data_IF_591749144930
#
_entry.id   IF_591749144930
#
_cell.length_a   1.000
_cell.length_b   1.000
_cell.length_c   1.000
_cell.angle_alpha   90.00
_cell.angle_beta   90.00
_cell.angle_gamma   90.00
#
_symmetry.space_group_name_H-M   'P 1'
#
loop_
_entity.id
_entity.type
_entity.pdbx_description
1 polymer ?
#
# COMPACT_ATOMS: atom_id res chain seq x y z
N UNK A 1 -2.34 -14.03 10.56
CA UNK A 1 -3.42 -13.09 9.89
C UNK A 1 -2.20 -12.41 9.28
N UNK A 2 -2.38 -12.41 7.69
CA UNK A 2 -1.81 -11.47 6.58
C UNK A 2 -2.08 -9.65 7.05
N UNK A 3 -1.52 -9.01 6.95
CA UNK A 3 -1.07 -7.61 7.09
C UNK A 3 -2.54 -6.95 6.04
N UNK A 4 -2.35 -7.55 5.16
CA UNK A 4 -3.46 -7.16 3.97
C UNK A 4 -5.09 -6.95 4.87
N UNK A 5 -5.63 -8.82 5.78
CA UNK A 5 -7.06 -9.15 6.04
C UNK A 5 -7.25 -7.48 7.17
N UNK A 6 -5.95 -6.91 7.81
CA UNK A 6 -6.11 -6.37 8.67
C UNK A 6 -6.34 -5.15 8.50
N UNK A 7 -5.36 -4.49 7.23
CA UNK A 7 -6.34 -3.20 6.58
C UNK A 7 -6.93 -3.16 5.62
N UNK A 8 -7.66 -4.30 5.55
CA UNK A 8 -8.54 -4.50 4.55
C UNK A 8 -10.34 -4.22 6.05
N UNK A 9 -9.81 -4.47 7.19
CA UNK A 9 -10.97 -5.00 7.83
C UNK A 9 -10.80 -3.55 8.42
N UNK A 10 -10.02 -2.46 8.95
CA UNK A 10 -9.82 -1.42 8.90
C UNK A 10 -10.27 -1.09 8.45
N UNK A 11 -9.87 -0.42 6.69
CA UNK A 11 -10.76 0.38 6.26
C UNK A 11 -12.15 0.43 5.96
N UNK A 12 -12.57 -1.29 6.17
CA UNK A 12 -14.63 -1.19 6.44
C UNK A 12 -14.93 -0.14 7.50
N UNK A 13 -14.32 -0.52 8.48
CA UNK A 13 -14.46 -0.34 9.77
C UNK A 13 -14.47 1.35 9.93
N UNK A 14 -13.86 2.26 9.10
CA UNK A 14 -13.78 3.32 9.03
C UNK A 14 -14.72 4.24 8.16
N UNK A 15 -15.29 3.48 6.40
CA UNK A 15 -15.82 3.80 5.74
C UNK A 15 -17.26 3.39 6.73
N UNK A 16 -17.69 2.28 7.13
CA UNK A 16 -18.92 1.96 7.90
C UNK A 16 -18.85 2.99 8.92
N UNK A 17 -18.43 3.93 9.70
CA UNK A 17 -18.60 5.00 10.53
C UNK A 17 -18.98 6.23 9.67
N UNK A 18 -19.14 6.28 8.54
CA UNK A 18 -19.24 7.74 8.31
C UNK A 18 -20.72 7.81 7.65
N UNK A 19 -21.40 6.74 7.40
CA UNK A 19 -22.78 6.55 7.33
C UNK A 19 -23.62 6.63 8.96
N UNK A 20 -23.04 6.06 9.75
CA UNK A 20 -23.29 5.55 11.14
C UNK A 20 -23.40 7.19 11.48
N UNK A 21 -22.39 8.37 11.16
CA UNK A 21 -23.28 9.54 11.41
C UNK A 21 -23.76 10.73 11.25
N UNK A 22 -24.23 10.22 9.74
CA UNK A 22 -25.04 10.79 9.27
C UNK A 22 -26.17 10.33 9.27
N UNK A 23 -26.89 8.99 9.41
CA UNK A 23 -27.85 8.57 10.72
C UNK A 23 -28.13 8.91 11.71
N UNK A 24 -27.37 8.94 12.21
CA UNK A 24 -26.94 9.19 13.91
C UNK A 24 -27.54 10.56 14.07
N UNK A 25 -27.03 11.74 13.08
CA UNK A 25 -27.33 13.15 12.75
C UNK A 25 -29.08 13.47 12.51
N UNK A 26 -29.75 12.69 11.45
CA UNK A 26 -30.62 12.31 11.15
C UNK A 26 -31.52 12.39 12.34
N UNK A 27 -31.22 11.50 13.34
CA UNK A 27 -32.25 10.85 14.32
C UNK A 27 -32.44 11.86 15.31
N UNK A 28 -31.82 13.58 15.42
CA UNK A 28 -31.51 14.18 16.70
C UNK A 28 -31.33 13.18 17.89
N UNK A 29 -30.25 12.87 17.92
CA UNK A 29 -29.44 11.88 19.11
C UNK A 29 -28.21 12.64 19.25
N UNK A 30 -28.20 13.68 19.94
CA UNK A 30 -26.68 14.26 20.02
C UNK A 30 -26.08 13.70 20.26
N UNK A 31 -26.06 12.93 21.69
CA UNK A 31 -25.20 11.63 22.25
C UNK A 31 -24.64 10.67 21.53
N UNK A 32 -25.45 10.21 20.46
CA UNK A 32 -24.98 9.20 19.22
C UNK A 32 -24.04 9.98 18.57
N UNK A 33 -24.08 10.90 17.91
CA UNK A 33 -23.60 11.64 16.97
C UNK A 33 -22.26 11.93 17.82
N UNK A 34 -22.22 12.61 18.61
CA UNK A 34 -20.21 11.99 19.54
C UNK A 34 -19.74 10.96 19.76
N UNK A 35 -20.52 10.31 20.23
CA UNK A 35 -20.03 8.95 20.45
C UNK A 35 -19.43 8.03 18.70
N UNK A 36 -20.37 8.53 18.11
CA UNK A 36 -19.33 7.95 16.43
C UNK A 36 -18.49 8.60 15.49
N UNK A 37 -18.13 9.95 16.63
CA UNK A 37 -17.52 10.92 15.93
C UNK A 37 -15.91 10.25 16.88
N UNK A 38 -16.33 9.79 17.81
CA UNK A 38 -15.14 9.62 18.93
C UNK A 38 -14.68 8.21 18.10
N UNK A 39 -15.60 7.37 17.96
CA UNK A 39 -14.93 5.96 17.22
C UNK A 39 -14.50 6.40 16.01
N UNK A 40 -14.76 7.27 15.12
CA UNK A 40 -14.73 7.74 13.88
C UNK A 40 -12.79 8.21 14.14
N UNK A 41 -12.68 9.02 15.18
CA UNK A 41 -11.74 9.84 14.93
C UNK A 41 -10.38 8.95 15.60
N UNK A 42 -10.30 7.97 16.81
CA UNK A 42 -10.10 6.72 17.17
C UNK A 42 -9.65 5.86 15.88
N UNK A 43 -10.57 5.21 14.67
CA UNK A 43 -10.43 4.59 14.05
C UNK A 43 -9.20 4.96 12.64
N UNK A 44 -9.60 6.41 12.84
CA UNK A 44 -8.44 7.27 11.98
C UNK A 44 -7.20 7.33 12.36
N UNK A 45 -7.34 7.57 13.35
CA UNK A 45 -5.51 7.59 14.19
C UNK A 45 -4.78 6.45 14.15
N UNK A 46 -5.68 5.21 14.47
CA UNK A 46 -4.83 3.95 14.51
C UNK A 46 -4.72 3.17 13.01
N UNK A 47 -5.56 3.44 11.95
CA UNK A 47 -5.25 3.67 10.72
C UNK A 47 -4.18 4.52 10.45
N UNK A 48 -3.90 5.71 10.59
CA UNK A 48 -2.69 6.53 10.40
C UNK A 48 -1.27 6.07 11.08
N UNK A 49 -1.77 5.66 12.24
CA UNK A 49 0.03 4.88 12.86
C UNK A 49 -0.14 3.20 11.93
N UNK A 50 -1.32 2.83 11.95
CA UNK A 50 -0.59 1.39 10.64
C UNK A 50 -0.39 2.07 9.40
N UNK A 51 -0.52 3.00 8.87
CA UNK A 51 0.04 3.36 7.51
C UNK A 51 1.51 3.81 7.56
N UNK A 52 1.75 4.79 8.72
CA UNK A 52 2.77 4.63 8.96
C UNK A 52 4.00 4.28 8.81
N UNK A 53 3.84 2.99 9.55
CA UNK A 53 4.24 1.92 9.90
C UNK A 53 4.25 0.76 9.07
N UNK A 54 3.49 0.65 8.42
CA UNK A 54 3.25 -0.18 6.95
C UNK A 54 3.56 0.70 5.47
N UNK A 55 3.73 1.72 5.48
CA UNK A 55 4.48 2.64 4.68
C UNK A 55 5.45 3.70 4.99
N UNK A 56 6.16 2.95 5.17
CA UNK A 56 7.78 3.85 5.43
C UNK A 56 8.00 4.77 4.15
N UNK A 57 7.06 4.54 3.00
CA UNK A 57 7.78 5.22 1.98
C UNK A 57 6.82 5.34 1.26
N UNK A 58 5.53 6.20 1.59
CA UNK A 58 4.54 6.67 0.97
C UNK A 58 4.23 7.97 1.17
N UNK A 59 5.00 9.07 0.61
CA UNK A 59 4.71 10.66 0.67
C UNK A 59 2.98 10.62 0.83
N UNK A 60 2.55 11.38 1.48
CA UNK A 60 0.96 11.78 1.37
C UNK A 60 0.08 12.46 0.21
N UNK A 61 0.51 12.55 -0.82
CA UNK A 61 0.36 13.08 -2.33
C UNK A 61 0.83 12.24 -3.25
N UNK A 62 0.99 10.55 -2.90
CA UNK A 62 1.12 9.77 -3.81
C UNK A 62 -0.30 8.82 -3.64
N UNK A 63 -1.10 9.32 -3.63
CA UNK A 63 -2.26 9.21 -4.16
C UNK A 63 -3.06 9.71 -5.23
N UNK A 64 -1.84 9.53 -6.39
CA UNK A 64 -2.16 9.66 -8.07
C UNK A 64 -3.14 8.67 -8.78
N UNK A 65 -4.08 8.33 -8.87
CA UNK A 65 -4.98 7.77 -9.71
C UNK A 65 -4.21 7.84 -10.93
N UNK A 66 -3.72 7.13 -11.82
CA UNK A 66 -3.03 6.85 -12.93
C UNK A 66 -1.82 7.75 -13.45
N UNK A 67 -0.68 7.24 -12.86
CA UNK A 67 0.80 8.11 -14.08
C UNK A 67 2.10 6.58 -14.08
N UNK A 68 1.65 5.96 -15.10
CA UNK A 68 2.23 4.37 -14.91
C UNK A 68 3.70 4.66 -15.09
N UNK A 69 4.11 6.12 -15.46
CA UNK A 69 5.93 6.19 -16.00
C UNK A 69 6.27 6.75 -14.61
N UNK A 70 6.01 7.80 -14.19
CA UNK A 70 7.01 8.41 -13.37
C UNK A 70 7.04 8.09 -12.01
N UNK A 71 6.20 6.99 -11.50
CA UNK A 71 6.87 6.44 -10.16
C UNK A 71 7.87 5.33 -10.77
N UNK A 72 8.05 4.55 -11.31
CA UNK A 72 9.02 3.62 -11.84
C UNK A 72 10.07 4.47 -12.13
N UNK A 73 10.10 5.20 -12.39
CA UNK A 73 11.83 6.03 -12.86
C UNK A 73 11.78 6.61 -11.57
N UNK A 74 11.29 7.38 -10.53
CA UNK A 74 11.79 7.30 -9.58
C UNK A 74 12.40 6.48 -8.58
N UNK A 75 11.78 5.08 -8.32
CA UNK A 75 12.03 3.75 -7.72
C UNK A 75 13.43 3.52 -8.54
N UNK A 76 13.55 3.84 -9.60
CA UNK A 76 14.47 2.89 -10.66
C UNK A 76 15.91 3.98 -10.30
N UNK A 77 15.40 5.06 -10.34
CA UNK A 77 16.80 6.11 -9.51
C UNK A 77 17.29 5.74 -8.21
N UNK A 78 16.01 5.59 -7.80
CA UNK A 78 16.59 5.04 -5.81
C UNK A 78 17.07 4.07 -5.64
N UNK A 79 17.05 2.81 -6.85
CA UNK A 79 17.84 1.53 -6.49
C UNK A 79 19.23 1.83 -7.11
N UNK A 80 18.96 2.27 -8.73
CA UNK A 80 20.70 2.91 -8.64
C UNK A 80 21.43 3.46 -7.50
N UNK A 81 21.09 4.73 -7.23
CA UNK A 81 21.51 5.36 -5.52
C UNK A 81 21.90 4.21 -5.11
N UNK A 82 21.03 3.26 -4.49
CA UNK A 82 21.66 2.32 -3.33
C UNK A 82 22.68 1.42 -4.04
N UNK A 83 22.35 1.14 -5.24
CA UNK A 83 23.57 0.33 -5.83
C UNK A 83 24.77 0.67 -5.68
N UNK A 84 24.71 2.07 -6.27
CA UNK A 84 26.14 3.35 -5.90
C UNK A 84 26.88 2.95 -4.81
N UNK A 85 25.70 3.04 -3.65
CA UNK A 85 26.03 3.41 -2.20
C UNK A 85 26.99 2.28 -1.77
N UNK A 86 26.44 0.40 -1.96
CA UNK A 86 26.44 -0.65 -1.48
C UNK A 86 28.16 -0.66 -2.48
N UNK A 87 28.47 -0.58 -3.85
CA UNK A 87 29.72 -0.61 -4.24
C UNK A 87 30.65 0.17 -3.65
N UNK A 88 30.21 1.51 -3.28
CA UNK A 88 30.99 2.33 -2.58
C UNK A 88 31.57 2.05 -1.35
N UNK A 89 30.79 1.06 -0.51
CA UNK A 89 30.74 1.13 0.49
C UNK A 89 31.97 -0.46 0.43
N UNK A 90 32.38 -1.20 -0.50
CA UNK A 90 33.29 -2.01 -0.54
C UNK A 90 32.42 -3.10 -1.16
N UNK A 91 31.25 -3.39 -1.61
CA UNK A 91 30.49 -4.31 -2.04
C UNK A 91 31.13 -4.52 -3.47
N UNK A 92 31.40 -6.17 -3.66
CA UNK A 92 31.80 -6.74 -5.37
C UNK A 92 30.58 -6.29 -6.43
N UNK A 93 30.94 -5.98 -7.25
CA UNK A 93 29.63 -4.37 -8.31
C UNK A 93 28.95 -5.68 -9.35
N UNK A 94 30.33 -6.76 -9.34
CA UNK A 94 29.71 -8.08 -10.43
C UNK A 94 28.92 -8.81 -9.62
N UNK A 95 29.18 -9.09 -7.99
CA UNK A 95 28.04 -10.33 -7.43
C UNK A 95 27.18 -9.23 -7.17
N UNK A 96 26.85 -7.86 -6.97
CA UNK A 96 25.67 -6.89 -6.72
C UNK A 96 25.18 -7.00 -8.22
N UNK A 97 25.25 -6.51 -9.08
CA UNK A 97 24.33 -6.75 -10.65
C UNK A 97 24.56 -8.04 -10.71
N UNK A 98 24.98 -8.71 -10.56
CA UNK A 98 24.36 -10.17 -10.17
C UNK A 98 22.84 -10.76 -9.64
N UNK A 99 23.06 -9.96 -8.40
CA UNK A 99 21.74 -10.21 -7.17
C UNK A 99 20.48 -9.32 -7.81
N UNK A 100 21.42 -8.23 -8.60
CA UNK A 100 19.75 -7.41 -8.84
C UNK A 100 19.11 -7.80 -10.17
N UNK A 101 20.31 -8.94 -10.83
CA UNK A 101 19.34 -9.39 -12.47
C UNK A 101 18.60 -10.81 -12.19
N UNK A 102 18.96 -11.72 -11.36
CA UNK A 102 18.69 -12.74 -10.14
C UNK A 102 16.97 -11.91 -10.04
N UNK A 103 16.74 -11.05 -9.05
CA UNK A 103 16.10 -10.67 -8.41
C UNK A 103 14.64 -10.31 -9.62
N UNK A 104 15.66 -8.98 -11.02
CA UNK A 104 14.55 -8.79 -11.70
C UNK A 104 14.02 -10.25 -12.92
N UNK A 105 14.89 -11.16 -12.83
CA UNK A 105 14.09 -12.32 -13.31
C UNK A 105 12.59 -12.86 -12.68
N UNK A 106 12.97 -13.46 -11.31
CA UNK A 106 12.25 -13.41 -10.26
C UNK A 106 10.99 -12.93 -10.53
N UNK A 107 10.85 -11.70 -10.56
CA UNK A 107 10.03 -10.21 -10.75
C UNK A 107 8.91 -10.73 -11.94
N UNK A 108 9.86 -10.43 -12.89
CA UNK A 108 9.06 -11.19 -14.23
C UNK A 108 8.80 -12.56 -14.70
N UNK A 109 9.45 -13.34 -14.14
CA UNK A 109 8.18 -14.61 -13.88
C UNK A 109 7.43 -14.61 -13.20
N UNK A 110 7.17 -13.90 -11.73
CA UNK A 110 5.64 -13.82 -11.15
C UNK A 110 5.24 -13.34 -11.97
N UNK A 111 5.07 -11.81 -12.73
CA UNK A 111 3.96 -11.56 -13.48
C UNK A 111 3.41 -12.06 -14.06
N UNK A 112 4.40 -13.21 -15.16
CA UNK A 112 3.60 -13.72 -16.41
C UNK A 112 3.02 -15.04 -15.37
N UNK A 113 3.17 -15.20 -14.89
CA UNK A 113 2.35 -16.39 -13.99
C UNK A 113 1.23 -15.59 -13.66
N UNK A 114 0.83 -14.64 -13.13
CA UNK A 114 -0.06 -14.43 -12.39
C UNK A 114 -1.32 -13.47 -13.65
N UNK A 115 -0.57 -13.07 -14.75
CA UNK A 115 -0.82 -12.95 -16.48
C UNK A 115 -2.30 -14.30 -16.93
N UNK A 116 -1.03 -15.35 -16.85
CA UNK A 116 -1.76 -16.72 -17.18
C UNK A 116 -2.89 -17.39 -16.28
N UNK A 117 -2.67 -16.68 -14.87
CA UNK A 117 -3.95 -17.34 -14.38
C UNK A 117 -5.21 -16.59 -14.39
N UNK A 118 -4.76 -15.67 -14.58
CA UNK A 118 -6.09 -14.46 -14.85
C UNK A 118 -6.97 -14.66 -16.08
N UNK A 119 -5.79 -15.24 -17.56
CA UNK A 119 -6.61 -15.56 -18.69
C UNK A 119 -7.22 -16.59 -18.84
N UNK A 120 -7.63 -17.93 -17.91
CA UNK A 120 -8.46 -18.96 -18.35
C UNK A 120 -9.82 -18.68 -18.28
N UNK A 121 -10.87 -18.24 -19.40
CA UNK A 121 -12.07 -18.78 -19.37
C UNK A 121 -12.89 -19.59 -18.71
N UNK A 122 -13.40 -19.53 -17.63
CA UNK A 122 -14.60 -20.31 -17.11
C UNK A 122 -15.30 -21.07 -18.38
N UNK A 123 -15.13 -22.06 -19.30
CA UNK A 123 -15.99 -22.76 -20.28
C UNK A 123 -17.19 -23.67 -19.07
N UNK A 124 -17.93 -22.66 -19.63
CA UNK A 124 -19.54 -23.75 -19.61
C UNK A 124 -19.83 -23.92 -20.99
#
# INVERSE_FOLDING_TARGET
>A
MSVRGFRLLTGVVFLASVPGLIVSSVADRTGAAVTFGLIAVAAALVLLAVTEVAVGRISPWSVSVDAGGDSSEREAAALEHDVRALVAAGADEAAVRGLVRRAVRLGRGSDARARRQRGTPSGN
#
